data_IF_901544499549
#
_entry.id   IF_901544499549
#
_cell.length_a   1.000
_cell.length_b   1.000
_cell.length_c   1.000
_cell.angle_alpha   90.00
_cell.angle_beta   90.00
_cell.angle_gamma   90.00
#
_symmetry.space_group_name_H-M   'P 1'
#
loop_
_entity.id
_entity.type
_entity.pdbx_description
1 polymer ?
#
# COMPACT_ATOMS: atom_id res chain seq x y z
N UNK A 1 8.07 -16.58 8.56
CA UNK A 1 7.66 -15.52 8.79
C UNK A 1 6.48 -15.30 8.07
N UNK A 2 5.34 -14.85 9.30
CA UNK A 2 3.90 -14.39 8.44
C UNK A 2 3.69 -13.44 7.60
N UNK A 3 2.92 -13.80 6.66
CA UNK A 3 2.60 -12.76 5.33
C UNK A 3 1.26 -11.81 6.01
N UNK A 4 1.76 -10.72 5.64
CA UNK A 4 0.80 -9.26 6.48
C UNK A 4 0.76 -8.36 5.34
N UNK A 5 -0.21 -7.57 5.37
CA UNK A 5 -0.59 -6.50 4.29
C UNK A 5 -0.36 -5.32 5.04
N UNK A 6 0.97 -4.39 4.33
CA UNK A 6 1.50 -3.23 4.97
C UNK A 6 0.89 -2.27 4.48
N UNK A 7 0.34 -1.11 5.18
CA UNK A 7 -0.28 -0.06 4.36
C UNK A 7 0.66 1.26 4.98
N UNK A 8 1.74 1.87 3.88
CA UNK A 8 2.49 2.46 4.23
C UNK A 8 1.99 4.13 3.85
N UNK A 9 1.76 5.33 4.61
CA UNK A 9 1.05 6.10 4.29
C UNK A 9 2.82 7.27 4.07
N UNK A 10 2.74 7.99 3.35
CA UNK A 10 3.82 8.41 3.00
C UNK A 10 3.29 10.16 3.14
N UNK A 11 4.19 10.78 3.72
CA UNK A 11 3.78 12.60 4.17
C UNK A 11 3.58 12.52 5.69
N UNK A 12 3.26 13.81 6.09
CA UNK A 12 2.76 13.83 7.88
C UNK A 12 1.52 14.06 7.58
N UNK A 13 0.94 12.75 7.56
CA UNK A 13 -0.98 12.18 8.19
C UNK A 13 -0.88 10.98 8.15
N UNK A 14 -2.30 10.35 8.87
CA UNK A 14 -2.37 9.22 9.42
C UNK A 14 -4.07 8.80 9.10
N UNK A 15 -4.10 7.59 8.53
CA UNK A 15 -5.22 7.08 8.02
C UNK A 15 -5.99 6.34 8.83
N UNK A 16 -6.47 7.30 10.26
CA UNK A 16 -7.16 6.86 11.24
C UNK A 16 -8.14 6.20 11.15
N UNK A 17 -9.10 6.61 10.24
CA UNK A 17 -10.63 5.94 9.84
C UNK A 17 -10.05 4.81 10.03
N UNK A 18 -9.03 4.58 8.81
CA UNK A 18 -8.71 2.74 8.57
C UNK A 18 -7.52 2.22 9.56
N UNK A 19 -6.69 2.50 10.57
CA UNK A 19 -6.32 2.13 11.44
C UNK A 19 -7.18 1.88 12.48
N UNK A 20 -8.61 2.71 13.04
CA UNK A 20 -9.63 2.07 13.69
C UNK A 20 -10.04 1.28 13.42
N UNK A 21 -10.57 1.16 11.99
CA UNK A 21 -11.01 -0.05 12.04
C UNK A 21 -10.05 -1.11 11.76
N UNK A 22 -8.98 -1.36 11.68
CA UNK A 22 -8.30 -2.64 11.35
C UNK A 22 -7.34 -3.03 12.43
N UNK A 23 -8.18 -1.80 13.60
CA UNK A 23 -7.04 -2.61 15.01
C UNK A 23 -6.80 -3.82 15.67
N UNK A 24 -7.63 -4.39 15.36
CA UNK A 24 -7.48 -5.58 16.08
C UNK A 24 -6.95 -6.80 15.18
N UNK A 25 -6.86 -6.42 13.96
CA UNK A 25 -6.31 -7.33 12.81
C UNK A 25 -4.99 -7.48 12.88
N UNK A 26 -4.57 -8.33 12.82
CA UNK A 26 -3.00 -8.92 13.54
C UNK A 26 -2.39 -9.33 11.37
N UNK A 27 -3.53 -9.39 11.17
CA UNK A 27 -2.56 -9.61 9.22
C UNK A 27 -2.52 -8.05 8.69
N UNK A 28 -3.13 -6.99 8.89
CA UNK A 28 -2.72 -5.59 8.79
C UNK A 28 -1.98 -4.71 9.49
N UNK A 29 -0.98 -4.34 9.13
CA UNK A 29 -0.09 -3.17 9.52
C UNK A 29 0.10 -1.52 9.20
N UNK A 30 0.07 -0.96 10.27
CA UNK A 30 0.24 0.53 9.47
C UNK A 30 1.43 1.12 9.59
N UNK A 31 1.98 1.58 8.95
CA UNK A 31 3.22 1.87 8.81
C UNK A 31 3.81 3.62 8.00
N UNK A 32 4.55 4.36 9.12
CA UNK A 32 4.54 6.06 8.32
C UNK A 32 6.02 6.25 7.68
N UNK A 33 5.82 6.81 6.79
CA UNK A 33 7.07 7.15 6.44
C UNK A 33 6.91 8.94 5.97
N UNK A 34 8.07 9.59 6.90
CA UNK A 34 7.81 10.92 6.08
C UNK A 34 8.98 11.20 4.74
N UNK A 35 8.35 12.36 4.38
CA UNK A 35 9.40 12.50 3.11
C UNK A 35 10.69 12.40 2.99
N UNK A 36 11.64 13.02 4.40
CA UNK A 36 12.98 13.17 4.48
C UNK A 36 13.41 11.38 5.23
N UNK A 37 12.68 10.76 5.16
CA UNK A 37 12.76 9.30 5.75
C UNK A 37 13.08 8.34 4.54
N UNK A 38 14.14 7.42 4.42
CA UNK A 38 14.30 6.85 3.65
C UNK A 38 13.43 5.35 3.80
N UNK A 39 13.36 4.45 3.18
CA UNK A 39 12.60 3.10 2.92
C UNK A 39 12.94 2.47 4.09
N UNK A 40 14.15 2.66 4.10
CA UNK A 40 15.45 1.21 5.26
C UNK A 40 15.10 1.65 6.31
N UNK A 41 14.36 3.13 6.60
CA UNK A 41 14.38 3.10 8.65
C UNK A 41 13.13 1.66 8.26
N UNK A 42 12.12 1.20 7.57
CA UNK A 42 10.93 0.31 7.53
C UNK A 42 11.69 -1.42 7.19
N UNK A 43 12.96 -1.51 6.96
CA UNK A 43 13.51 -3.21 6.26
C UNK A 43 13.21 -3.59 7.45
N UNK A 44 13.38 -3.16 8.65
CA UNK A 44 13.01 -4.74 9.97
C UNK A 44 11.74 -4.86 9.90
N UNK A 45 10.76 -4.30 9.55
CA UNK A 45 9.00 -4.30 9.54
C UNK A 45 8.88 -4.59 7.87
N UNK A 46 9.06 -5.11 6.95
CA UNK A 46 9.23 -5.89 5.42
C UNK A 46 9.65 -6.72 5.46
N UNK A 47 8.97 -7.42 4.86
CA UNK A 47 9.36 -9.05 4.23
C UNK A 47 8.85 -8.88 3.19
N UNK A 48 9.95 -9.70 2.05
CA UNK A 48 9.04 -10.26 0.88
C UNK A 48 7.92 -11.41 0.52
N UNK A 49 7.34 -11.58 1.78
CA UNK A 49 5.79 -12.20 1.58
C UNK A 49 4.98 -11.24 1.96
N UNK A 50 5.09 -10.08 2.23
CA UNK A 50 3.78 -8.78 2.94
C UNK A 50 3.73 -8.51 1.31
N UNK A 51 2.26 -7.96 1.40
CA UNK A 51 1.71 -6.95 0.28
C UNK A 51 1.79 -5.70 0.54
N UNK A 52 2.49 -5.10 -0.17
CA UNK A 52 2.41 -3.44 0.18
C UNK A 52 1.67 -2.28 -0.43
N UNK A 53 0.69 -1.65 0.39
CA UNK A 53 -0.25 -0.91 -0.01
C UNK A 53 0.51 0.78 0.11
N UNK A 54 0.53 1.56 -0.82
CA UNK A 54 1.77 2.97 -0.84
C UNK A 54 0.52 3.78 -0.55
N UNK A 55 0.56 4.55 -0.27
CA UNK A 55 -0.32 5.88 0.02
C UNK A 55 0.21 6.75 0.32
N UNK A 56 -0.17 8.82 -0.73
CA UNK A 56 0.49 9.14 -0.38
C UNK A 56 -0.76 10.47 -0.30
N UNK A 57 -0.61 11.65 0.53
CA UNK A 57 -1.88 12.37 0.71
C UNK A 57 -1.54 13.66 -0.18
N UNK A 58 0.11 13.72 -1.04
CA UNK A 58 0.48 15.03 -1.55
C UNK A 58 0.84 14.26 -3.22
N UNK A 59 1.20 14.68 -4.12
CA UNK A 59 1.78 14.68 -5.48
C UNK A 59 2.82 14.45 -5.37
N UNK A 60 3.73 13.67 -5.16
CA UNK A 60 5.43 13.13 -4.38
C UNK A 60 5.98 11.86 -4.66
N UNK A 61 5.73 11.88 -6.39
CA UNK A 61 5.98 11.19 -7.17
C UNK A 61 7.38 10.89 -7.23
N UNK A 62 8.15 11.77 -7.03
CA UNK A 62 9.88 11.63 -6.75
C UNK A 62 9.83 10.56 -5.71
N UNK A 63 9.59 10.77 -4.30
CA UNK A 63 9.33 9.72 -3.31
C UNK A 63 8.63 8.21 -3.66
N UNK A 64 7.39 8.37 -4.37
CA UNK A 64 6.88 7.50 -4.53
C UNK A 64 7.45 5.96 -5.34
N UNK A 65 8.04 6.47 -6.44
CA UNK A 65 8.97 6.02 -7.52
C UNK A 65 10.50 5.36 -6.68
N UNK A 66 10.80 6.09 -5.40
CA UNK A 66 12.43 5.79 -5.00
C UNK A 66 11.42 4.79 -4.28
N UNK A 67 10.80 4.76 -3.16
CA UNK A 67 10.38 3.82 -2.74
C UNK A 67 9.88 2.63 -3.06
N UNK A 68 9.38 2.94 -4.37
CA UNK A 68 8.47 1.66 -5.49
C UNK A 68 9.61 0.94 -5.78
N UNK A 69 10.54 1.18 -5.96
CA UNK A 69 11.88 0.74 -6.61
C UNK A 69 12.70 -0.27 -5.80
N UNK A 70 13.15 0.39 -4.34
CA UNK A 70 13.69 -0.20 -3.36
C UNK A 70 12.66 -1.63 -3.04
N UNK A 71 11.11 -1.11 -2.83
CA UNK A 71 10.21 -2.78 -2.40
C UNK A 71 10.47 -3.25 -4.00
N UNK A 72 10.63 -3.07 -5.53
CA UNK A 72 11.01 -4.24 -6.31
C UNK A 72 12.35 -4.55 -5.95
N UNK A 73 12.91 -4.05 -5.90
CA UNK A 73 14.51 -4.90 -5.79
C UNK A 73 14.21 -5.73 -4.65
N UNK A 74 13.52 -5.70 -3.82
CA UNK A 74 13.23 -6.94 -2.60
C UNK A 74 12.04 -7.65 -2.83
N UNK A 75 11.55 -7.83 -4.06
CA UNK A 75 10.98 -8.81 -4.37
C UNK A 75 9.72 -8.31 -3.75
N UNK A 76 9.16 -7.32 -2.99
CA UNK A 76 8.05 -7.16 -2.18
C UNK A 76 6.85 -6.65 -3.12
N UNK A 77 5.88 -7.16 -3.16
CA UNK A 77 4.47 -7.02 -4.46
C UNK A 77 3.90 -5.24 -3.83
N UNK A 78 3.83 -4.66 -4.62
CA UNK A 78 3.13 -3.28 -3.89
C UNK A 78 2.08 -3.27 -5.01
N UNK A 79 0.70 -2.41 -4.19
CA UNK A 79 -0.30 -1.66 -4.52
C UNK A 79 -0.24 -0.38 -4.56
N UNK A 80 0.07 0.28 -5.52
CA UNK A 80 0.35 2.08 -5.30
C UNK A 80 -1.28 2.94 -5.45
N UNK A 81 -1.52 3.44 -4.88
CA UNK A 81 -3.11 4.63 -5.44
C UNK A 81 -2.58 5.57 -5.56
N UNK A 82 -3.04 6.05 -6.74
CA UNK A 82 -2.36 7.51 -7.50
C UNK A 82 -3.31 8.15 -8.02
N UNK A 83 -3.55 9.45 -8.20
CA UNK A 83 -4.24 10.27 -8.81
C UNK A 83 -4.38 9.91 -10.46
N UNK A 84 -5.39 9.57 -11.28
CA UNK A 84 -5.60 9.28 -12.40
C UNK A 84 -4.87 9.94 -13.48
N UNK A 85 -4.44 11.67 -13.13
CA UNK A 85 -3.64 12.06 -14.24
C UNK A 85 -2.26 11.73 -14.25
N UNK A 86 -1.63 11.84 -12.80
CA UNK A 86 -0.26 11.08 -12.47
C UNK A 86 -0.17 9.86 -13.24
N UNK A 87 -1.31 8.92 -13.46
CA UNK A 87 -0.72 7.62 -14.22
C UNK A 87 -0.89 7.82 -15.24
N UNK A 88 -1.66 8.19 -15.93
CA UNK A 88 -1.55 8.41 -17.42
C UNK A 88 -0.24 9.42 -18.08
N UNK A 89 0.24 10.55 -17.10
CA UNK A 89 0.93 10.96 -17.48
C UNK A 89 2.72 10.07 -17.11
N UNK A 90 2.60 9.35 -16.52
CA UNK A 90 3.92 8.84 -15.92
C UNK A 90 3.80 7.64 -16.27
N UNK A 91 2.69 6.80 -17.24
CA UNK A 91 2.82 5.58 -17.43
C UNK A 91 3.79 4.28 -17.18
N UNK A 92 4.92 4.83 -18.17
CA UNK A 92 6.15 3.93 -18.48
C UNK A 92 6.72 3.51 -16.99
N UNK A 93 7.13 4.84 -15.95
CA UNK A 93 7.94 4.54 -15.21
C UNK A 93 6.95 4.24 -14.09
N UNK A 94 6.00 4.33 -13.33
CA UNK A 94 5.28 3.51 -13.00
C UNK A 94 4.88 1.93 -13.18
N UNK A 95 4.81 1.90 -14.55
CA UNK A 95 4.07 0.42 -14.31
C UNK A 95 6.11 -0.49 -14.42
N UNK A 96 6.92 0.55 -14.64
CA UNK A 96 8.66 -0.56 -14.02
C UNK A 96 8.70 -0.53 -12.48
N UNK A 97 7.98 0.93 -11.75
CA UNK A 97 7.90 0.76 -10.14
C UNK A 97 7.52 0.32 -9.59
N UNK A 98 6.20 -0.26 -9.78
CA UNK A 98 4.88 -0.90 -8.98
C UNK A 98 4.02 -1.95 -9.99
N UNK A 99 4.08 -3.15 -9.35
CA UNK A 99 3.19 -4.12 -9.52
C UNK A 99 1.67 -4.03 -9.88
N UNK A 100 0.95 -3.16 -9.01
CA UNK A 100 -0.48 -2.72 -9.75
C UNK A 100 -0.21 -1.01 -9.37
N UNK A 101 -1.30 -0.38 -9.81
CA UNK A 101 -1.56 0.54 -9.09
C UNK A 101 -2.98 1.06 -9.66
N UNK A 102 -3.72 1.75 -8.38
CA UNK A 102 -5.03 2.19 -8.43
C UNK A 102 -5.29 3.54 -8.91
N UNK A 103 -5.29 3.82 -9.74
CA UNK A 103 -6.04 5.26 -10.64
C UNK A 103 -7.23 5.67 -9.72
N UNK A 104 -7.12 7.00 -9.00
CA UNK A 104 -8.19 7.53 -8.31
C UNK A 104 -8.71 8.53 -8.89
N UNK A 105 -9.46 9.25 -9.24
CA UNK A 105 -10.31 10.61 -9.58
C UNK A 105 -10.21 11.64 -8.04
N UNK A 106 -10.39 12.57 -8.40
CA UNK A 106 -10.70 13.95 -7.33
C UNK A 106 -11.78 13.26 -6.45
N UNK A 107 -12.93 12.82 -7.06
CA UNK A 107 -14.40 12.69 -7.04
C UNK A 107 -14.26 11.32 -5.90
N UNK A 108 -13.30 10.28 -5.82
CA UNK A 108 -13.10 9.26 -5.27
C UNK A 108 -12.63 9.73 -3.91
N UNK A 109 -13.46 8.73 -2.78
CA UNK A 109 -13.12 8.88 -1.53
C UNK A 109 -11.71 7.52 -1.28
N UNK A 110 -10.92 7.99 -1.49
CA UNK A 110 -9.69 7.02 -1.45
C UNK A 110 -9.99 6.36 0.06
N UNK A 111 -10.06 6.84 1.17
CA UNK A 111 -9.91 6.06 2.26
C UNK A 111 -11.34 4.90 2.43
N UNK A 112 -12.33 5.17 1.87
CA UNK A 112 -13.61 3.84 1.59
C UNK A 112 -13.12 3.05 0.60
N UNK A 113 -11.97 3.53 -0.43
CA UNK A 113 -11.58 2.34 -1.67
C UNK A 113 -10.82 1.78 -1.18
N UNK A 114 -10.01 2.28 -0.10
CA UNK A 114 -8.82 1.61 0.00
C UNK A 114 -9.15 0.40 1.60
N UNK A 115 -10.38 1.03 1.84
CA UNK A 115 -11.22 0.18 2.97
C UNK A 115 -11.68 -1.12 2.09
N UNK A 116 -12.23 -1.13 1.45
CA UNK A 116 -12.93 -1.90 0.55
C UNK A 116 -11.80 -3.10 0.25
N UNK A 117 -10.52 -2.49 -0.48
CA UNK A 117 -9.80 -3.42 -0.83
C UNK A 117 -8.98 -4.15 -0.06
N UNK A 118 -8.57 -3.49 1.25
CA UNK A 118 -7.83 -4.05 2.00
C UNK A 118 -8.98 -4.91 3.03
N UNK A 119 -10.36 -5.07 2.92
CA UNK A 119 -11.25 -6.03 3.13
C UNK A 119 -11.38 -7.14 2.65
N UNK A 120 -11.00 -7.01 0.81
CA UNK A 120 -11.47 -7.82 0.05
C UNK A 120 -10.01 -8.99 -0.31
N UNK A 121 -8.69 -8.26 0.18
CA UNK A 121 -7.69 -9.03 -0.09
C UNK A 121 -7.13 -9.18 1.32
N UNK A 122 -7.63 -9.09 2.34
CA UNK A 122 -7.66 -9.86 3.86
C UNK A 122 -8.27 -10.89 3.61
N UNK A 123 -9.26 -10.92 3.28
CA UNK A 123 -10.56 -12.05 3.18
C UNK A 123 -10.04 -13.55 1.93
N UNK A 124 -9.31 -12.71 1.01
CA UNK A 124 -8.70 -13.76 0.17
C UNK A 124 -7.84 -14.22 0.66
N UNK A 125 -6.83 -13.46 1.08
CA UNK A 125 -5.29 -14.34 1.64
C UNK A 125 -5.49 -15.14 2.74
N UNK A 126 -6.12 -14.35 4.10
CA UNK A 126 -6.30 -14.91 5.34
C UNK A 126 -7.71 -15.46 5.75
N UNK A 127 -8.84 -15.57 4.76
CA UNK A 127 -9.98 -15.78 5.46
C UNK A 127 -10.22 -16.87 4.59
N UNK A 128 -9.22 -17.87 4.66
CA UNK A 128 -9.25 -19.16 3.90
C UNK A 128 -10.51 -20.25 4.34
N UNK A 129 -10.04 -20.01 6.02
CA UNK A 129 -11.00 -20.95 6.72
C UNK A 129 -12.38 -21.13 6.12
N UNK A 130 -13.23 -19.92 6.06
CA UNK A 130 -14.36 -20.02 5.41
C UNK A 130 -14.58 -20.61 4.46
N UNK A 131 -13.64 -20.41 3.26
CA UNK A 131 -13.70 -20.96 2.07
C UNK A 131 -13.85 -22.52 1.83
N UNK A 132 -12.27 -22.93 2.97
CA UNK A 132 -12.87 -24.65 2.33
C UNK A 132 -13.65 -25.24 2.74
N UNK A 133 -14.37 -25.50 2.26
CA UNK A 133 -16.06 -26.21 2.85
C UNK A 133 -15.55 -27.62 2.22
N UNK A 134 -14.54 -28.06 1.67
CA UNK A 134 -14.49 -29.31 1.35
C UNK A 134 -15.45 -30.63 2.19
#
# INVERSE_FOLDING_TARGET
>A
MQEKLKVITIGNYKDSLLENYFKDNENIEFLELSLNESIEKLNNKLSNRDIVFLRSNENNLEKLLEIGKALKEKEIITVTILEEKLVIENKEILEKSFNTIFPVTKKDNVENLLLELLKTIDNIVFGVCCINLD
#
